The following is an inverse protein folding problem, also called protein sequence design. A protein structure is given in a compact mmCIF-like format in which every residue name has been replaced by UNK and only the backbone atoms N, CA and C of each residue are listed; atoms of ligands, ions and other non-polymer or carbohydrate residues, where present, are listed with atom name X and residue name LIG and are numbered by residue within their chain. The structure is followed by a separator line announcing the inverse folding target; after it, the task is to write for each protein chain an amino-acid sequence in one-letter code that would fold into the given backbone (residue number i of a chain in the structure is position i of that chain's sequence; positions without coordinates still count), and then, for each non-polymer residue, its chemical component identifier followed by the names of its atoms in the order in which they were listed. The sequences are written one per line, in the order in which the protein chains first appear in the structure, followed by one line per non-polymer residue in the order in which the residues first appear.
data_IF_467919934831
#
_entry.id   IF_467919934831
#
_cell.length_a   1.000
_cell.length_b   1.000
_cell.length_c   1.000
_cell.angle_alpha   90.00
_cell.angle_beta   90.00
_cell.angle_gamma   90.00
#
_symmetry.space_group_name_H-M   'P 1'
#
loop_
_entity.id
_entity.type
_entity.pdbx_description
1 polymer ?
#
# COMPACT_ATOMS: atom_id res chain seq x y z
N UNK A 1 -4.37 -7.95 -11.03
CA UNK A 1 -4.46 -6.53 -12.27
C UNK A 1 -5.97 -5.95 -12.27
N UNK A 2 -7.20 -6.43 -11.44
CA UNK A 2 -8.51 -5.94 -11.36
C UNK A 2 -7.94 -4.52 -10.65
N UNK A 3 -7.40 -4.30 -9.84
CA UNK A 3 -7.95 -2.74 -9.11
C UNK A 3 -6.88 -1.87 -10.40
N UNK A 4 -6.19 -1.96 -10.76
CA UNK A 4 -5.46 -1.03 -11.84
C UNK A 4 -5.87 -1.18 -13.20
N UNK A 5 -6.89 -2.06 -13.49
CA UNK A 5 -7.76 -1.78 -14.81
C UNK A 5 -9.08 -1.19 -14.37
N UNK A 6 -9.37 -0.77 -12.92
CA UNK A 6 -10.71 -0.42 -12.73
C UNK A 6 -10.34 1.07 -12.59
N UNK A 7 -9.38 1.87 -12.39
CA UNK A 7 -8.83 2.66 -12.10
C UNK A 7 -8.62 3.47 -13.52
N UNK A 8 -8.18 2.52 -14.37
CA UNK A 8 -7.71 3.18 -16.05
C UNK A 8 -9.18 3.15 -16.81
N UNK A 9 -10.43 2.42 -16.16
CA UNK A 9 -11.56 2.77 -16.51
C UNK A 9 -11.73 4.22 -16.84
N UNK A 10 -12.08 4.01 -15.12
CA UNK A 10 -12.59 5.45 -15.00
C UNK A 10 -11.83 6.40 -15.08
N UNK A 11 -10.66 6.54 -15.41
CA UNK A 11 -10.00 7.58 -15.98
C UNK A 11 -10.46 8.19 -17.51
N UNK A 12 -11.12 7.17 -18.11
CA UNK A 12 -11.44 6.56 -19.36
C UNK A 12 -12.08 8.01 -19.53
N UNK A 13 -13.38 7.49 -18.94
CA UNK A 13 -14.66 7.99 -18.79
C UNK A 13 -15.02 9.18 -19.04
N UNK A 14 -15.55 9.99 -20.00
CA UNK A 14 -15.88 11.59 -20.03
C UNK A 14 -17.06 11.88 -19.12
N UNK A 15 -16.73 12.14 -17.47
CA UNK A 15 -17.80 12.10 -16.65
C UNK A 15 -17.15 12.94 -16.08
N UNK A 16 -18.62 14.41 -16.01
CA UNK A 16 -18.69 15.34 -14.87
C UNK A 16 -18.68 15.04 -13.29
N UNK A 17 -18.89 14.14 -12.91
CA UNK A 17 -18.67 13.42 -11.79
C UNK A 17 -17.65 11.72 -11.81
N UNK A 18 -16.24 12.44 -11.10
CA UNK A 18 -15.43 11.05 -10.93
C UNK A 18 -15.33 10.55 -9.54
N UNK A 19 -15.83 9.17 -9.04
CA UNK A 19 -15.79 8.45 -8.05
C UNK A 19 -14.66 8.09 -7.49
N UNK A 20 -13.98 8.44 -6.93
CA UNK A 20 -12.74 7.86 -6.44
C UNK A 20 -12.32 7.30 -4.82
N UNK A 21 -12.39 5.50 -5.16
CA UNK A 21 -12.43 4.65 -4.20
C UNK A 21 -10.85 4.77 -3.64
N UNK A 22 -10.38 5.02 -2.29
CA UNK A 22 -8.63 5.25 -2.22
C UNK A 22 -8.15 4.10 -2.25
N UNK A 23 -9.23 2.73 -2.02
CA UNK A 23 -8.70 1.33 -1.59
C UNK A 23 -8.21 0.43 -2.79
N UNK A 24 -8.97 1.04 -4.37
CA UNK A 24 -8.72 0.57 -5.47
C UNK A 24 -7.05 1.31 -5.52
N UNK A 25 -6.64 2.42 -5.36
CA UNK A 25 -5.00 2.69 -5.22
C UNK A 25 -4.05 1.93 -5.05
N UNK A 26 -4.56 1.75 -3.29
CA UNK A 26 -3.63 1.07 -3.02
C UNK A 26 -3.65 -1.17 -3.20
N UNK A 27 -4.59 -1.15 -3.62
CA UNK A 27 -5.02 -2.49 -4.16
C UNK A 27 -3.80 -2.33 -5.55
N UNK A 28 -4.03 -1.85 -6.44
CA UNK A 28 -3.34 -1.07 -7.20
C UNK A 28 -1.89 -1.28 -7.54
N UNK A 29 -1.19 -0.56 -6.12
CA UNK A 29 0.16 -0.50 -5.78
C UNK A 29 0.55 -1.62 -5.64
N UNK A 30 -0.03 -2.87 -4.92
CA UNK A 30 0.32 -3.95 -4.53
C UNK A 30 0.33 -5.17 -5.87
N UNK A 31 -1.18 -5.37 -6.43
CA UNK A 31 -0.92 -5.81 -7.72
C UNK A 31 0.75 -5.56 -8.71
N UNK A 32 0.53 -3.65 -8.59
CA UNK A 32 1.98 -3.58 -9.69
C UNK A 32 3.14 -3.81 -8.94
N UNK A 33 3.29 -4.03 -8.10
CA UNK A 33 4.48 -4.65 -7.24
C UNK A 33 4.56 -6.17 -7.82
N UNK A 34 3.75 -6.41 -7.34
CA UNK A 34 4.20 -8.41 -7.89
C UNK A 34 3.95 -8.33 -9.21
N UNK A 35 3.58 -7.58 -10.22
CA UNK A 35 3.77 -7.47 -11.61
C UNK A 35 5.23 -7.17 -12.27
N UNK A 36 5.62 -6.15 -11.11
CA UNK A 36 7.13 -5.69 -11.25
C UNK A 36 7.94 -6.50 -11.52
N UNK A 37 7.86 -7.09 -9.80
CA UNK A 37 8.91 -8.23 -9.21
C UNK A 37 8.83 -9.29 -10.59
N UNK A 38 7.59 -10.18 -11.09
CA UNK A 38 7.49 -10.50 -12.23
C UNK A 38 8.10 -10.60 -13.19
N UNK A 39 8.14 -9.33 -14.21
CA UNK A 39 8.63 -8.81 -15.21
C UNK A 39 10.55 -8.48 -14.81
N UNK A 40 10.79 -8.56 -13.47
CA UNK A 40 11.86 -8.33 -13.35
C UNK A 40 12.55 -9.79 -13.35
N UNK A 41 11.86 -10.50 -12.77
CA UNK A 41 12.44 -12.02 -12.66
C UNK A 41 12.68 -12.38 -13.67
N UNK A 42 11.72 -12.32 -14.47
CA UNK A 42 11.49 -13.08 -16.44
C UNK A 42 13.14 -12.17 -16.86
N UNK A 43 13.29 -10.94 -17.17
CA UNK A 43 14.30 -10.36 -17.45
C UNK A 43 15.92 -10.63 -17.04
N UNK A 44 15.53 -10.80 -15.46
CA UNK A 44 16.91 -11.38 -14.75
C UNK A 44 17.22 -12.94 -15.37
N UNK A 45 16.42 -13.47 -15.63
CA UNK A 45 16.64 -15.36 -16.47
C UNK A 45 16.95 -15.13 -17.25
N UNK A 46 16.58 -14.52 -18.21
CA UNK A 46 16.54 -14.08 -19.85
C UNK A 46 18.17 -13.47 -19.82
N UNK A 47 18.53 -12.71 -19.40
CA UNK A 47 19.79 -11.71 -19.68
C UNK A 47 20.47 -11.54 -18.46
N UNK A 48 20.32 -12.38 -17.30
CA UNK A 48 21.76 -12.90 -16.79
C UNK A 48 21.41 -14.18 -15.55
N UNK A 49 21.22 -15.30 -16.39
CA UNK A 49 20.72 -16.46 -15.21
C UNK A 49 21.60 -16.86 -14.26
N UNK A 50 22.98 -16.36 -14.34
CA UNK A 50 24.21 -16.93 -13.90
C UNK A 50 23.62 -16.29 -12.10
N UNK A 51 23.63 -14.67 -11.86
CA UNK A 51 23.12 -14.37 -10.41
C UNK A 51 21.81 -15.10 -10.47
N UNK A 52 20.96 -16.02 -10.97
CA UNK A 52 20.11 -16.74 -9.95
C UNK A 52 20.53 -18.01 -9.27
N UNK A 53 21.92 -18.62 -10.24
CA UNK A 53 22.75 -19.59 -9.20
C UNK A 53 23.06 -18.81 -8.16
N UNK A 54 24.16 -17.82 -8.63
CA UNK A 54 25.22 -17.19 -7.50
C UNK A 54 24.79 -16.08 -7.11
N UNK A 55 24.75 -15.08 -6.39
CA UNK A 55 24.88 -13.68 -6.08
C UNK A 55 24.92 -13.51 -4.38
N UNK A 56 24.99 -12.08 -4.10
CA UNK A 56 25.74 -11.79 -2.89
C UNK A 56 24.77 -11.97 -1.64
N UNK A 57 23.47 -11.98 -2.24
CA UNK A 57 22.18 -12.05 -1.28
C UNK A 57 21.67 -13.47 -0.73
N UNK A 58 22.13 -14.50 -1.91
CA UNK A 58 21.79 -15.67 -1.78
C UNK A 58 22.94 -16.48 -0.59
N UNK A 59 23.82 -16.03 -0.99
CA UNK A 59 25.26 -15.85 0.28
C UNK A 59 25.00 -15.70 1.69
N UNK A 60 24.06 -14.62 1.54
CA UNK A 60 23.90 -14.17 2.91
C UNK A 60 22.74 -14.61 3.67
N UNK A 61 21.81 -15.25 2.97
CA UNK A 61 20.25 -15.63 3.26
C UNK A 61 19.81 -16.86 2.95
N UNK A 62 20.46 -17.28 1.99
CA UNK A 62 20.68 -19.19 1.56
C UNK A 62 19.64 -19.54 0.57
N UNK A 63 18.77 -18.18 -0.19
CA UNK A 63 17.82 -18.32 -1.22
C UNK A 63 17.34 -17.04 -2.10
N UNK A 64 17.26 -17.50 -3.14
CA UNK A 64 17.17 -16.37 -4.11
C UNK A 64 15.97 -15.04 -3.49
N UNK A 65 16.66 -14.35 -2.67
CA UNK A 65 15.69 -13.04 -2.36
C UNK A 65 14.89 -12.66 -3.57
N UNK A 66 13.26 -12.13 -3.51
CA UNK A 66 12.72 -11.55 -4.57
C UNK A 66 13.19 -9.72 -5.15
N UNK A 67 14.12 -8.83 -4.40
CA UNK A 67 14.99 -8.61 -4.85
C UNK A 67 15.81 -8.31 -5.68
N UNK A 68 16.40 -9.71 -5.61
CA UNK A 68 17.59 -9.78 -6.68
C UNK A 68 16.78 -9.57 -8.39
N UNK A 69 15.62 -10.11 -8.34
CA UNK A 69 15.30 -9.68 -9.88
C UNK A 69 15.34 -8.33 -10.11
N UNK A 70 15.39 -7.12 -9.22
CA UNK A 70 15.76 -5.91 -9.55
C UNK A 70 17.11 -5.53 -9.79
N UNK A 71 18.14 -5.93 -9.09
CA UNK A 71 19.53 -5.57 -8.69
C UNK A 71 20.24 -5.76 -10.07
N UNK A 72 20.11 -6.64 -11.44
CA UNK A 72 20.40 -7.19 -12.50
C UNK A 72 20.18 -6.00 -13.56
N UNK A 73 21.18 -5.86 -14.20
CA UNK A 73 21.14 -4.92 -15.54
C UNK A 73 20.53 -6.22 -16.75
N UNK A 74 19.36 -6.00 -17.58
CA UNK A 74 18.50 -4.77 -17.58
C UNK A 74 17.56 -4.81 -16.80
N UNK A 75 17.01 -5.53 -16.08
CA UNK A 75 15.37 -5.83 -15.35
C UNK A 75 15.40 -4.49 -14.55
N UNK A 76 16.95 -3.85 -13.70
CA UNK A 76 16.88 -2.89 -13.08
C UNK A 76 16.78 -1.76 -13.27
N UNK A 77 16.70 -1.15 -14.37
CA UNK A 77 16.26 -0.44 -15.46
C UNK A 77 14.71 0.08 -15.85
N UNK A 78 14.11 -1.36 -15.71
CA UNK A 78 12.85 -1.40 -16.28
C UNK A 78 11.79 -1.62 -14.79
N UNK A 79 12.55 -2.33 -13.44
CA UNK A 79 11.95 -2.51 -12.33
C UNK A 79 11.59 -0.93 -11.69
N UNK A 80 12.93 0.35 -12.08
CA UNK A 80 12.83 1.18 -11.24
C UNK A 80 11.91 2.32 -11.92
N UNK A 81 11.84 2.62 -12.73
CA UNK A 81 10.71 3.15 -13.41
C UNK A 81 9.00 2.74 -13.25
N UNK A 82 8.84 1.39 -12.95
CA UNK A 82 7.64 0.81 -12.47
C UNK A 82 7.65 1.09 -11.35
N UNK A 83 8.62 0.98 -10.42
CA UNK A 83 8.67 1.36 -9.16
C UNK A 83 8.18 3.19 -8.59
N UNK A 84 8.50 3.74 -9.67
CA UNK A 84 7.66 5.10 -9.45
C UNK A 84 6.37 5.47 -9.80
N UNK A 85 5.95 4.43 -10.23
CA UNK A 85 4.23 4.27 -10.56
C UNK A 85 3.73 3.49 -9.69
N UNK A 86 4.33 2.60 -9.12
CA UNK A 86 3.77 1.84 -7.92
C UNK A 86 3.49 3.24 -6.78
N UNK A 87 4.78 3.93 -6.16
CA UNK A 87 4.47 4.87 -5.59
C UNK A 87 3.82 6.38 -6.18
N UNK A 88 3.75 6.23 -7.18
CA UNK A 88 2.22 7.05 -7.80
C UNK A 88 1.19 6.73 -6.96
N UNK A 89 0.48 5.61 -7.23
CA UNK A 89 -0.57 4.50 -7.28
C UNK A 89 -0.84 4.62 -5.47
N UNK A 90 0.32 4.35 -4.96
CA UNK A 90 0.36 4.68 -3.31
C UNK A 90 0.18 5.90 -2.94
N UNK A 91 1.15 6.93 -3.28
CA UNK A 91 1.27 8.25 -2.70
C UNK A 91 -0.48 8.85 -3.17
N UNK A 92 -1.39 8.13 -4.15
CA UNK A 92 -2.58 8.56 -4.82
C UNK A 92 -4.03 8.04 -2.97
N UNK A 93 -3.50 6.97 -3.31
CA UNK A 93 -4.08 6.16 -2.05
C UNK A 93 -4.24 7.46 -0.22
N UNK A 94 -3.21 7.53 -0.12
CA UNK A 94 -2.74 8.47 1.12
C UNK A 94 -2.97 9.81 0.86
N UNK A 95 -3.20 10.04 -0.26
CA UNK A 95 -3.88 11.57 -0.07
C UNK A 95 -5.46 11.51 -0.38
N UNK A 96 -6.04 10.64 -0.96
CA UNK A 96 -7.50 10.39 -0.78
C UNK A 96 -7.90 10.18 0.27
N UNK A 97 -7.55 9.15 1.06
CA UNK A 97 -7.69 8.80 2.78
C UNK A 97 -7.67 10.18 3.21
N UNK A 98 -6.45 10.77 3.83
CA UNK A 98 -6.82 11.87 4.02
C UNK A 98 -7.39 12.49 3.80
N UNK A 99 -7.77 12.82 3.23
CA UNK A 99 -9.52 14.08 2.30
C UNK A 99 -10.35 13.49 2.60
N UNK A 100 -10.71 12.08 2.50
CA UNK A 100 -11.91 11.44 3.09
C UNK A 100 -11.93 11.90 4.89
N UNK A 101 -10.65 10.91 5.44
CA UNK A 101 -10.62 11.91 6.58
C UNK A 101 -11.01 12.90 7.21
N UNK A 102 -11.05 13.90 6.61
CA UNK A 102 -10.80 15.36 6.63
C UNK A 102 -12.25 15.93 6.40
N UNK A 103 -12.72 15.23 5.49
CA UNK A 103 -14.57 16.10 5.30
C UNK A 103 -14.80 14.59 6.26
N UNK A 104 -14.99 13.76 6.59
CA UNK A 104 -15.41 12.94 7.86
C UNK A 104 -15.55 13.70 8.77
N UNK A 105 -14.29 14.45 9.15
CA UNK A 105 -14.01 14.86 10.56
C UNK A 105 -13.62 13.75 11.48
N UNK A 106 -13.52 12.76 10.88
CA UNK A 106 -12.75 11.43 12.11
C UNK A 106 -11.41 11.22 12.16
N UNK A 107 -10.58 11.38 13.18
CA UNK A 107 -8.83 10.83 13.41
C UNK A 107 -8.15 11.27 12.28
N UNK A 108 -8.41 12.82 11.82
CA UNK A 108 -7.45 13.34 10.72
C UNK A 108 -6.16 13.76 11.12
N UNK A 109 -5.56 13.32 12.81
CA UNK A 109 -4.56 13.30 12.73
C UNK A 109 -3.62 12.42 12.98
N UNK A 110 -4.43 11.14 13.33
CA UNK A 110 -3.26 10.02 13.10
C UNK A 110 -3.55 9.00 11.52
N UNK A 111 -4.85 9.60 11.25
CA UNK A 111 -5.01 9.26 9.57
C UNK A 111 -3.38 10.40 8.99
N UNK A 112 -3.14 11.52 9.48
CA UNK A 112 -1.97 11.88 8.50
C UNK A 112 -0.42 11.83 9.09
N UNK A 113 -0.90 10.86 10.14
CA UNK A 113 0.55 10.55 10.98
C UNK A 113 1.00 9.07 10.00
N UNK A 114 0.10 8.60 9.65
CA UNK A 114 0.35 7.32 9.50
C UNK A 114 0.69 7.29 8.25
N UNK A 115 -0.10 8.33 7.30
CA UNK A 115 0.00 8.71 5.67
C UNK A 115 1.48 8.98 5.26
N UNK A 116 1.94 10.21 6.43
CA UNK A 116 2.88 10.52 6.20
C UNK A 116 4.20 9.47 6.39
N UNK A 117 3.91 8.85 7.30
CA UNK A 117 5.08 7.56 7.58
C UNK A 117 5.04 6.50 6.36
N UNK A 118 4.03 6.12 6.04
CA UNK A 118 3.58 4.95 5.08
C UNK A 118 4.49 5.75 3.98
N UNK A 119 3.97 6.95 3.24
CA UNK A 119 4.52 8.05 2.41
C UNK A 119 6.20 7.71 2.18
N UNK A 120 6.42 8.24 3.14
CA UNK A 120 8.30 8.60 3.59
C UNK A 120 9.01 7.06 3.86
N UNK A 121 7.99 5.98 4.22
CA UNK A 121 8.86 4.93 3.83
C UNK A 121 8.74 4.36 2.19
N UNK A 122 7.52 4.49 1.74
CA UNK A 122 7.51 4.04 0.21
C UNK A 122 8.55 4.50 -0.69
N UNK A 123 8.80 6.28 -0.41
CA UNK A 123 10.02 6.81 -1.06
C UNK A 123 11.42 6.59 -0.32
N UNK A 124 11.65 6.09 0.60
CA UNK A 124 12.78 5.59 0.82
C UNK A 124 13.45 4.03 0.77
N UNK A 125 12.26 3.54 0.28
CA UNK A 125 12.44 1.96 -0.46
C UNK A 125 12.98 2.56 -2.32
N UNK A 126 12.74 3.94 -3.01
CA UNK A 126 13.87 3.56 -3.77
C UNK A 126 15.50 3.15 -3.62
N UNK A 127 15.73 3.33 -2.17
CA UNK A 127 17.06 2.94 -1.80
C UNK A 127 17.64 1.84 -2.45
N UNK A 128 16.51 0.75 -2.71
CA UNK A 128 16.71 -0.48 -3.02
C UNK A 128 17.42 -0.88 -4.48
N UNK A 129 17.61 0.21 -5.48
CA UNK A 129 17.75 0.57 -6.89
C UNK A 129 19.42 1.83 -6.85
N UNK A 130 19.61 2.38 -5.68
CA UNK A 130 20.44 3.63 -5.70
C UNK A 130 21.56 2.60 -4.82
N UNK A 131 21.48 1.67 -4.15
CA UNK A 131 22.32 1.22 -2.80
C UNK A 131 22.60 -0.41 -3.60
N UNK A 132 23.37 -0.28 -3.42
CA UNK A 132 24.78 -1.92 -4.54
C UNK A 132 24.52 -2.99 -3.35
N UNK A 133 23.40 -3.67 -3.17
CA UNK A 133 23.51 -4.72 -2.56
C UNK A 133 25.08 -5.34 -2.16
N UNK A 134 25.56 -5.50 -3.24
CA UNK A 134 27.03 -5.93 -3.21
C UNK A 134 28.23 -5.43 -1.88
N UNK A 135 28.00 -4.11 -2.36
CA UNK A 135 28.84 -2.57 -1.53
C UNK A 135 28.46 -2.22 -0.10
N UNK A 136 26.80 -2.25 -0.01
CA UNK A 136 26.13 -2.14 1.35
C UNK A 136 25.15 -3.09 1.41
N UNK A 137 24.99 -4.43 2.26
CA UNK A 137 23.79 -5.21 1.73
C UNK A 137 23.06 -4.92 2.62
N UNK A 138 23.10 -4.37 4.16
CA UNK A 138 22.53 -3.67 4.83
C UNK A 138 21.61 -2.80 4.71
N UNK A 139 22.33 -1.97 4.09
CA UNK A 139 21.55 -0.32 3.67
C UNK A 139 20.75 -0.66 2.43
N UNK A 140 21.12 -1.73 1.71
CA UNK A 140 19.73 -2.04 0.67
C UNK A 140 18.68 -3.03 1.22
N UNK A 141 18.85 -3.61 2.09
CA UNK A 141 17.89 -4.34 2.86
C UNK A 141 17.34 -3.92 3.73
N UNK A 142 17.85 -3.11 4.23
CA UNK A 142 17.17 -1.91 5.40
C UNK A 142 15.97 -0.95 4.54
N UNK A 143 16.59 -0.51 2.95
CA UNK A 143 16.06 0.79 2.22
C UNK A 143 14.37 -0.51 2.39
N UNK A 144 14.28 -1.65 2.05
CA UNK A 144 13.09 -2.38 1.86
C UNK A 144 12.48 -2.80 2.98
N UNK A 145 12.79 -3.90 4.10
CA UNK A 145 12.13 -3.98 5.56
C UNK A 145 11.30 -2.61 5.85
N UNK A 146 12.10 -1.82 6.18
CA UNK A 146 11.52 -1.01 6.78
C UNK A 146 9.70 -0.01 5.43
N UNK A 147 9.51 -0.64 4.48
CA UNK A 147 8.92 -0.59 3.44
C UNK A 147 7.62 -1.64 3.99
N UNK A 148 8.02 -2.88 4.42
CA UNK A 148 7.23 -4.19 4.95
C UNK A 148 6.58 -3.41 6.31
N UNK A 149 7.33 -3.37 6.96
CA UNK A 149 6.54 -3.09 8.61
C UNK A 149 5.74 -1.62 8.47
N UNK A 150 5.73 -0.40 7.73
CA UNK A 150 4.88 0.42 7.69
C UNK A 150 4.01 0.32 6.73
N UNK A 151 4.23 -0.25 5.31
CA UNK A 151 2.77 -0.84 4.78
C UNK A 151 1.90 -1.41 5.89
N UNK A 152 2.09 -2.95 6.35
CA UNK A 152 1.44 -3.55 7.44
C UNK A 152 0.45 -2.31 8.68
N UNK A 153 1.67 -1.47 9.22
CA UNK A 153 0.71 -0.14 9.45
C UNK A 153 -0.03 0.36 9.12
N UNK A 154 0.08 0.53 7.89
CA UNK A 154 -1.03 1.39 7.05
C UNK A 154 -2.09 1.11 6.81
N UNK A 155 -2.05 -0.66 6.33
CA UNK A 155 -3.20 -1.53 6.54
C UNK A 155 -4.21 -1.93 7.56
N UNK A 156 -3.29 -1.81 8.84
CA UNK A 156 -4.47 -1.93 10.19
C UNK A 156 -4.95 -0.55 10.48
N UNK A 157 -4.50 0.72 10.05
CA UNK A 157 -5.14 1.92 10.40
C UNK A 157 -6.34 1.84 9.48
N UNK A 158 -6.39 1.53 8.33
CA UNK A 158 -7.38 1.30 7.42
C UNK A 158 -8.51 0.63 7.92
N UNK A 159 -8.15 -0.73 8.33
CA UNK A 159 -9.09 -1.67 9.02
C UNK A 159 -9.74 -0.73 10.17
N UNK A 160 -8.94 0.08 11.13
CA UNK A 160 -9.46 0.53 12.42
C UNK A 160 -10.31 1.72 12.34
N UNK A 161 -9.37 2.56 10.89
CA UNK A 161 -11.04 3.61 10.12
C UNK A 161 -12.48 3.24 10.04
N UNK A 162 -12.43 2.38 8.64
CA UNK A 162 -13.26 1.87 8.56
C UNK A 162 -14.30 0.96 9.00
N UNK A 163 -16.00 1.29 9.18
CA UNK A 163 -16.79 1.33 10.04
C UNK A 163 -16.71 -0.61 9.67
N UNK A 164 -16.95 -1.79 10.76
CA UNK A 164 -16.80 -2.99 11.07
C UNK A 164 -17.62 -3.84 9.99
N UNK A 165 -18.84 -2.68 9.10
CA UNK A 165 -19.61 -3.15 8.15
C UNK A 165 -19.49 -3.62 6.69
N UNK A 166 -18.42 -2.24 6.46
CA UNK A 166 -17.44 -2.85 4.83
C UNK A 166 -16.14 -3.84 5.59
N UNK A 167 -15.92 -4.18 6.41
CA UNK A 167 -14.67 -5.09 6.27
C UNK A 167 -14.76 -6.65 5.13
N UNK A 168 -14.77 -6.96 4.58
CA UNK A 168 -14.60 -8.23 3.63
C UNK A 168 -14.21 -9.49 4.61
N UNK A 169 -15.14 -10.23 4.15
CA UNK A 169 -14.77 -11.30 5.15
C UNK A 169 -13.19 -12.17 4.86
N UNK A 170 -12.88 -12.23 5.93
CA UNK A 170 -11.89 -13.08 6.26
C UNK A 170 -10.43 -11.69 5.95
N UNK A 171 -10.93 -10.70 6.59
CA UNK A 171 -10.43 -9.03 6.44
C UNK A 171 -9.13 -9.19 7.61
N UNK A 172 -9.71 -9.90 9.01
CA UNK A 172 -8.82 -9.98 10.42
C UNK A 172 -8.28 -11.09 10.18
N UNK A 173 -8.61 -12.89 10.04
CA UNK A 173 -7.57 -13.77 9.53
C UNK A 173 -6.22 -13.34 8.42
N UNK A 174 -6.63 -12.21 7.14
CA UNK A 174 -5.78 -12.01 6.71
C UNK A 174 -4.86 -10.97 7.23
N UNK A 175 -5.29 -9.49 8.08
CA UNK A 175 -4.27 -8.59 8.59
C UNK A 175 -3.46 -9.52 9.60
N UNK A 176 -3.86 -10.43 10.44
CA UNK A 176 -3.02 -10.90 11.40
C UNK A 176 -1.67 -12.18 10.79
N UNK A 177 -2.28 -12.62 9.68
CA UNK A 177 -1.35 -13.44 9.02
C UNK A 177 -0.03 -12.21 8.39
N UNK A 178 -0.44 -11.62 7.55
CA UNK A 178 0.04 -9.95 6.91
C UNK A 178 1.15 -9.19 8.17
N UNK A 179 0.17 -9.54 9.37
CA UNK A 179 1.27 -8.79 10.37
C UNK A 179 2.43 -10.01 10.88
N UNK A 180 2.29 -11.11 11.31
CA UNK A 180 2.95 -12.05 11.00
C UNK A 180 3.96 -12.00 10.21
N UNK A 181 3.71 -12.44 9.27
CA UNK A 181 4.74 -12.10 7.87
C UNK A 181 6.13 -11.13 8.07
N UNK A 182 5.07 -9.70 8.29
CA UNK A 182 5.52 -8.69 8.17
C UNK A 182 6.63 -8.89 9.28
N UNK A 183 6.47 -8.32 10.20
CA UNK A 183 7.24 -8.49 11.64
C UNK A 183 8.38 -9.24 11.99
N UNK A 184 7.85 -10.84 11.51
CA UNK A 184 8.85 -11.77 11.42
C UNK A 184 9.86 -11.45 10.53
N UNK A 185 9.39 -11.43 9.22
CA UNK A 185 10.33 -10.68 7.89
C UNK A 185 11.52 -9.81 8.19
N UNK A 186 10.70 -8.70 8.73
CA UNK A 186 11.59 -7.42 9.12
C UNK A 186 12.82 -7.95 10.34
N UNK A 187 12.38 -8.62 11.27
CA UNK A 187 13.63 -9.07 12.43
C UNK A 187 14.17 -10.24 11.95
N UNK A 188 14.22 -10.93 11.14
CA UNK A 188 14.53 -12.38 10.33
C UNK A 188 15.67 -11.74 9.49
N UNK A 189 15.36 -10.52 8.33
CA UNK A 189 15.99 -10.29 7.55
C UNK A 189 17.21 -9.38 8.47
N UNK A 190 16.78 -8.66 9.41
CA UNK A 190 18.17 -8.01 10.07
C UNK A 190 18.66 -8.70 10.46
N UNK A 191 18.70 -9.68 11.67
CA UNK A 191 19.19 -10.69 12.27
C UNK A 191 20.25 -11.03 11.25
N UNK A 192 19.63 -11.59 10.02
CA UNK A 192 20.09 -12.59 9.07
C UNK A 192 21.61 -11.44 8.66
N UNK A 193 20.87 -10.26 8.71
CA UNK A 193 22.32 -9.71 7.68
C UNK A 193 23.58 -9.03 8.38
N UNK A 194 23.05 -8.45 10.04
CA UNK A 194 23.75 -8.24 10.77
C UNK A 194 24.53 -9.71 11.29
N UNK A 195 24.26 -10.83 11.40
CA UNK A 195 25.09 -11.31 11.84
C UNK A 195 25.98 -12.49 11.02
N UNK A 196 25.97 -11.87 9.55
CA UNK A 196 26.52 -12.76 8.30
C UNK A 196 28.20 -12.09 8.85
N UNK A 197 28.68 -13.77 8.36
CA UNK A 197 30.18 -13.29 8.77
C UNK A 197 31.25 -12.83 7.04
N UNK A 198 31.27 -11.64 6.73
CA UNK A 198 31.67 -11.66 5.46
C UNK A 198 33.37 -12.63 5.09
N UNK A 199 34.10 -12.89 6.09
CA UNK A 199 34.95 -13.41 6.21
C UNK A 199 35.13 -15.03 5.95
N UNK A 200 34.37 -15.44 6.53
CA UNK A 200 33.95 -17.00 6.69
C UNK A 200 32.74 -17.38 5.47
N UNK A 201 31.92 -16.40 5.44
CA UNK A 201 30.72 -16.79 4.75
C UNK A 201 29.73 -17.52 5.71
N UNK A 202 29.80 -17.62 6.85
CA UNK A 202 28.99 -18.08 7.68
C UNK A 202 28.02 -16.91 7.64
N UNK A 203 26.36 -17.82 7.57
CA UNK A 203 25.28 -17.21 7.31
C UNK A 203 24.54 -16.78 8.91
N UNK A 204 23.84 -16.19 9.20
CA UNK A 204 23.26 -16.02 10.00
C UNK A 204 22.52 -16.72 10.40
N UNK A 205 21.83 -16.98 11.67
CA UNK A 205 21.13 -18.11 12.48
C UNK A 205 19.99 -18.30 12.40
N UNK A 206 19.11 -17.50 11.24
CA UNK A 206 17.80 -17.48 10.71
C UNK A 206 18.03 -19.09 9.45
N UNK A 207 16.60 -20.13 9.73
CA UNK A 207 16.84 -21.01 8.84
C UNK A 207 16.52 -20.40 7.75
N UNK A 208 16.63 -20.50 6.26
CA UNK A 208 16.91 -20.17 5.36
C UNK A 208 15.67 -20.23 4.25
N UNK A 209 14.91 -21.45 4.71
CA UNK A 209 13.45 -22.01 4.64
C UNK A 209 12.50 -21.23 5.10
N UNK A 210 12.69 -20.12 6.50
CA UNK A 210 12.23 -19.70 6.99
C UNK A 210 11.94 -18.00 6.57
N UNK A 211 12.97 -17.90 6.08
CA UNK A 211 13.56 -16.60 5.54
C UNK A 211 12.64 -16.41 3.89
N UNK A 212 12.90 -17.61 3.24
CA UNK A 212 11.97 -17.67 2.14
C UNK A 212 10.64 -17.51 1.84
N UNK A 213 10.28 -18.26 3.31
CA UNK A 213 8.58 -18.48 3.31
C UNK A 213 7.56 -16.88 3.72
N UNK A 214 8.53 -16.14 4.40
CA UNK A 214 8.74 -14.47 4.89
C UNK A 214 8.36 -13.47 4.01
N UNK A 215 9.22 -14.00 3.14
CA UNK A 215 10.11 -13.12 1.91
C UNK A 215 8.87 -13.22 0.96
N UNK A 216 8.68 -14.45 0.09
CA UNK A 216 7.79 -14.75 -0.59
C UNK A 216 6.42 -14.62 -0.29
N UNK A 217 5.54 -14.78 1.55
CA UNK A 217 4.89 -14.60 1.97
C UNK A 217 4.70 -13.10 1.73
N UNK A 218 4.73 -11.90 2.15
CA UNK A 218 4.81 -10.69 2.08
C UNK A 218 4.53 -9.99 1.02
N UNK A 219 5.21 -10.66 -0.26
CA UNK A 219 4.36 -10.47 -1.66
C UNK A 219 3.21 -10.79 -1.78
N UNK A 220 3.22 -11.78 -1.47
CA UNK A 220 1.53 -12.72 -1.09
C UNK A 220 0.42 -12.14 -1.08
N UNK A 221 0.96 -11.31 0.14
CA UNK A 221 -0.24 -10.87 0.87
C UNK A 221 0.05 -9.39 0.21
N UNK A 222 1.04 -8.23 -0.21
CA UNK A 222 0.85 -7.65 -0.97
C UNK A 222 0.47 -7.22 -2.48
N UNK A 223 0.36 -8.70 -3.04
CA UNK A 223 -0.74 -8.61 -4.28
C UNK A 223 -2.39 -9.20 -3.83
N UNK A 224 -2.53 -9.65 -2.93
CA UNK A 224 -4.02 -10.34 -1.87
C UNK A 224 -4.57 -8.97 -1.42
N UNK A 225 -4.07 -8.06 -1.03
CA UNK A 225 -4.21 -7.11 -0.26
C UNK A 225 -5.72 -6.58 -0.62
N UNK A 226 -5.79 -6.07 -1.97
CA UNK A 226 -6.98 -5.54 -2.56
C UNK A 226 -8.12 -6.43 -2.14
N UNK A 227 -8.00 -7.59 -1.99
CA UNK A 227 -9.03 -8.39 -1.76
C UNK A 227 -9.80 -8.35 -0.11
N UNK A 228 -8.77 -8.06 0.79
CA UNK A 228 -8.74 -8.41 2.48
C UNK A 228 -9.36 -6.84 3.00
N UNK A 229 -8.72 -5.96 1.98
CA UNK A 229 -9.04 -4.28 2.60
C UNK A 229 -9.86 -3.85 2.02
N UNK A 230 -10.31 -2.85 4.04
CA UNK A 230 -11.71 -2.42 4.07
C UNK A 230 -11.96 -1.54 3.20
N UNK A 231 -13.41 -1.36 2.26
CA UNK A 231 -13.59 -0.88 1.04
C UNK A 231 -14.21 0.85 1.54
N UNK A 232 -14.12 1.61 2.38
CA UNK A 232 -14.72 3.04 2.78
C UNK A 232 -15.17 3.54 1.51
N UNK A 233 -15.65 4.44 2.19
CA UNK A 233 -17.00 5.30 1.17
C UNK A 233 -16.06 5.98 0.77
N UNK A 234 -16.36 6.02 -1.23
CA UNK A 234 -15.65 6.83 -2.27
C UNK A 234 -15.78 8.39 -1.97
N UNK A 235 -15.03 8.94 -2.66
CA UNK A 235 -15.13 10.38 -2.55
C UNK A 235 -15.77 10.78 -4.18
N UNK A 236 -16.35 11.96 -3.76
CA UNK A 236 -17.11 12.12 -5.22
C UNK A 236 -16.73 13.41 -5.57
N UNK A 237 -16.12 13.79 -7.01
CA UNK A 237 -15.59 15.24 -7.19
C UNK A 237 -16.28 15.03 -8.26
N UNK A 238 -17.14 16.32 -8.41
CA UNK A 238 -17.29 17.29 -9.65
C UNK A 238 -16.54 18.02 -10.35
N UNK A 239 -16.17 17.37 -11.61
CA UNK A 239 -15.29 17.83 -12.45
C UNK A 239 -16.08 19.05 -13.65
N UNK A 240 -15.86 20.02 -13.52
CA UNK A 240 -16.00 21.34 -14.38
C UNK A 240 -15.06 21.94 -15.24
N UNK A 241 -14.45 21.39 -16.50
CA UNK A 241 -13.81 22.46 -17.69
C UNK A 241 -14.12 23.63 -17.66
N UNK A 242 -13.55 24.58 -17.21
CA UNK A 242 -13.53 25.82 -17.38
C UNK A 242 -12.30 26.44 -18.10
N UNK A 243 -12.57 27.18 -19.17
CA UNK A 243 -11.46 28.22 -19.93
C UNK A 243 -10.44 29.48 -18.63
N UNK A 244 -9.27 29.52 -19.30
CA UNK A 244 -8.98 30.50 -17.96
C UNK A 244 -9.06 31.52 -17.97
N UNK A 245 -9.98 31.81 -19.42
CA UNK A 245 -11.14 33.29 -19.56
C UNK A 245 -12.26 33.52 -18.40
N UNK A 246 -12.75 32.28 -17.99
CA UNK A 246 -13.87 31.93 -17.31
C UNK A 246 -13.83 32.09 -15.99
N UNK A 247 -12.11 32.10 -15.48
CA UNK A 247 -11.71 32.05 -13.86
C UNK A 247 -11.63 33.35 -13.36
N UNK A 248 -13.08 33.70 -13.19
CA UNK A 248 -12.79 34.95 -12.05
C UNK A 248 -12.08 34.86 -10.47
N UNK A 249 -11.28 35.52 -9.89
CA UNK A 249 -10.95 35.43 -8.65
C UNK A 249 -11.77 36.16 -8.37
N UNK A 250 -13.41 35.24 -7.55
CA UNK A 250 -14.17 36.26 -6.50
C UNK A 250 -12.97 37.06 -5.25
N UNK A 251 -13.42 38.18 -4.79
CA UNK A 251 -12.34 38.47 -4.15
C UNK A 251 -12.82 37.79 -2.40
N UNK A 252 -13.96 36.80 -2.82
CA UNK A 252 -14.13 35.46 -1.82
C UNK A 252 -13.00 35.01 -1.69
N UNK A 253 -12.39 34.55 -2.58
CA UNK A 253 -10.76 33.54 -2.64
C UNK A 253 -9.94 34.53 -1.96
N UNK A 254 -9.89 34.93 -1.19
CA UNK A 254 -8.84 35.53 -0.59
C UNK A 254 -7.96 34.45 0.04
N UNK A 255 -7.03 33.90 -0.37
CA UNK A 255 -6.45 32.93 -0.05
C UNK A 255 -5.80 32.97 1.09
N UNK A 256 -5.85 33.85 2.06
CA UNK A 256 -5.19 34.20 3.42
C UNK A 256 -6.21 33.90 4.42
N UNK A 257 -7.39 33.16 3.90
CA UNK A 257 -8.61 33.01 4.80
C UNK A 257 -9.10 31.45 4.29
N UNK A 258 -8.49 31.31 2.67
CA UNK A 258 -9.03 29.76 2.42
C UNK A 258 -7.86 28.52 3.57
N UNK A 259 -7.70 29.02 4.78
CA UNK A 259 -8.36 27.83 5.72
C UNK A 259 -9.44 27.53 5.09
N UNK A 260 -9.14 26.24 4.16
CA UNK A 260 -10.56 25.33 3.61
C UNK A 260 -11.60 25.86 4.59
N UNK A 261 -12.66 26.71 4.77
CA UNK A 261 -13.79 26.62 5.97
C UNK A 261 -14.61 25.07 5.76
N UNK A 262 -13.77 24.10 6.53
CA UNK A 262 -14.65 23.07 6.43
C UNK A 262 -16.29 23.95 7.52
N UNK A 263 -16.99 23.72 6.36
CA UNK A 263 -18.23 24.21 6.83
C UNK A 263 -18.82 24.13 8.41
N UNK A 264 -18.93 24.60 9.07
CA UNK A 264 -18.76 24.08 10.35
C UNK A 264 -19.58 23.14 10.77
N UNK A 265 -19.08 21.94 10.99
CA UNK A 265 -19.56 20.67 10.87
C UNK A 265 -21.11 20.93 11.74
N UNK A 266 -21.99 20.36 10.67
CA UNK A 266 -23.45 20.53 11.34
C UNK A 266 -23.57 19.88 12.74
N UNK A 267 -24.01 20.86 13.60
CA UNK A 267 -24.18 19.95 15.52
C UNK A 267 -24.68 18.93 14.66
N UNK A 268 -23.66 18.12 15.37
CA UNK A 268 -23.64 16.53 15.47
C UNK A 268 -25.26 16.24 16.09
N UNK A 269 -26.00 15.69 14.95
CA UNK A 269 -27.66 15.54 15.63
C UNK A 269 -27.31 14.34 16.06
N UNK A 270 -27.39 14.60 18.13
CA UNK A 270 -27.56 13.59 18.43
C UNK A 270 -28.30 12.02 17.34
N UNK A 271 -28.05 11.09 16.95
CA UNK A 271 -28.88 10.21 16.94
C UNK A 271 -29.28 9.52 17.63
N UNK A 272 -30.53 10.38 18.39
CA UNK A 272 -30.83 9.49 19.37
C UNK A 272 -32.32 9.10 18.10
N UNK A 273 -32.24 8.01 18.54
CA UNK A 273 -33.54 7.14 18.07
C UNK A 273 -33.75 6.49 16.81
N UNK A 274 -32.87 6.03 15.30
CA UNK A 274 -33.05 4.80 15.11
C UNK A 274 -32.72 3.55 16.13
N UNK A 275 -33.41 3.48 16.34
CA UNK A 275 -33.63 2.09 17.33
C UNK A 275 -34.43 1.17 16.29
N UNK A 276 -33.76 0.21 15.82
CA UNK A 276 -34.35 -0.92 15.03
C UNK A 276 -35.41 -1.00 15.79
N UNK A 277 -36.57 -1.19 14.51
CA UNK A 277 -37.92 -1.34 14.58
C UNK A 277 -37.69 -3.05 14.35
N UNK A 278 -37.21 -3.59 15.83
CA UNK A 278 -38.21 -4.81 15.77
C UNK A 278 -39.45 -5.06 15.91
N UNK A 279 -40.19 -5.36 13.94
CA UNK A 279 -40.82 -5.80 13.65
C UNK A 279 -41.10 -6.99 14.00
N UNK A 280 -42.07 -7.34 14.99
CA UNK A 280 -43.13 -8.66 15.70
C UNK A 280 -43.99 -9.10 13.55
N UNK A 281 -43.42 -9.74 13.53
CA UNK A 281 -43.89 -10.55 11.86
C UNK A 281 -45.11 -11.42 13.26
N UNK A 282 -46.56 -10.66 13.01
CA UNK A 282 -47.58 -11.87 13.96
C UNK A 282 -47.48 -12.77 12.63
N UNK A 283 -47.90 -13.75 13.16
CA UNK A 283 -48.41 -14.85 12.39
C UNK A 283 -49.45 -15.11 12.45
N UNK A 284 -50.11 -14.90 11.18
CA UNK A 284 -51.64 -15.58 10.64
C UNK A 284 -52.01 -16.67 10.63
N UNK A 285 -53.12 -17.30 11.26
CA UNK A 285 -53.59 -18.21 11.37
C UNK A 285 -53.39 -18.62 9.62
N UNK A 286 -53.36 -20.01 9.12
CA UNK A 286 -53.49 -20.80 7.87
C UNK A 286 -54.61 -21.55 7.89
N UNK A 287 -55.47 -21.17 7.17
CA UNK A 287 -56.88 -22.11 6.94
C UNK A 287 -56.29 -23.54 6.65
#
# INVERSE_FOLDING_TARGET
MIAFSRIMAQMALPSHEVRYNPEDYAAASGELLVFNMIISWVLTYLFNPAVIDENELKARVGYNNLCVGWDTMPAKFVAAPLFAVIIFFQSRFLQLDYWRAALLGQRVLVVRIVNFVCAASWFFAIGIFSIDAAVNPLGHTFSFVQLVIFSYVAFCANLVEVDPRFHPKGAYPFVAIFGVISILFGICAMIQMYKYDPLTGAMGPVPWHLMCLLDYGYFACMGLQGFFRPRAPSLQAPLKLISDDDFQVTPEMNFAQARFPMPPMPPMQEQKGLCCGCGTVAAGPHP
#
